data_IF_290032914617
#
_entry.id   IF_290032914617
#
_cell.length_a   1.000
_cell.length_b   1.000
_cell.length_c   1.000
_cell.angle_alpha   90.00
_cell.angle_beta   90.00
_cell.angle_gamma   90.00
#
_symmetry.space_group_name_H-M   'P 1'
#
loop_
_entity.id
_entity.type
_entity.pdbx_description
1 polymer ?
#
# COMPACT_ATOMS: atom_id res chain seq x y z
N UNK A 1 -9.27 0.26 19.02
CA UNK A 1 -9.20 -0.33 17.30
C UNK A 1 -7.89 -0.51 16.64
N UNK A 2 -7.61 -1.63 16.43
CA UNK A 2 -6.24 -2.16 15.50
C UNK A 2 -5.64 -1.88 14.94
N UNK A 3 -4.60 -1.69 14.57
CA UNK A 3 -4.00 -1.13 13.24
C UNK A 3 -3.95 -2.52 12.08
N UNK A 4 -3.70 -1.93 10.77
CA UNK A 4 -3.05 -3.11 10.28
C UNK A 4 -2.24 -3.19 9.81
N UNK A 5 -1.34 -2.62 10.23
CA UNK A 5 0.03 -3.09 9.82
C UNK A 5 0.48 -3.50 11.59
N UNK A 6 1.13 -4.99 11.54
CA UNK A 6 1.44 -5.36 12.84
C UNK A 6 2.68 -4.56 13.35
N UNK A 7 3.94 -4.13 13.15
CA UNK A 7 4.34 -3.23 13.42
C UNK A 7 3.94 -1.94 14.07
N UNK A 8 2.92 -1.26 13.18
CA UNK A 8 2.17 -0.19 13.76
C UNK A 8 1.40 -0.60 15.26
N UNK A 9 1.14 -1.29 15.15
CA UNK A 9 0.13 -1.83 16.09
C UNK A 9 0.75 -2.13 17.63
N UNK A 10 1.89 -2.81 17.15
CA UNK A 10 3.35 -3.05 18.27
C UNK A 10 3.56 -1.65 19.24
N UNK A 11 3.84 -0.78 17.76
CA UNK A 11 4.29 0.44 18.29
C UNK A 11 3.23 1.52 18.95
N UNK A 12 1.76 1.06 18.74
CA UNK A 12 0.65 1.55 19.31
C UNK A 12 0.42 0.99 20.93
N UNK A 13 0.83 0.62 21.15
CA UNK A 13 1.10 -0.85 21.93
C UNK A 13 1.93 0.14 22.75
N UNK A 14 3.09 0.23 22.62
CA UNK A 14 4.51 0.64 23.48
C UNK A 14 4.35 2.24 23.88
N UNK A 15 3.28 3.24 22.91
CA UNK A 15 3.11 4.17 23.15
C UNK A 15 2.34 4.43 24.31
N UNK A 16 1.47 3.94 25.02
CA UNK A 16 0.39 3.70 25.87
C UNK A 16 0.66 4.43 26.82
N UNK A 17 1.68 4.27 27.24
CA UNK A 17 2.40 5.57 28.89
C UNK A 17 2.55 6.96 27.88
N UNK A 18 3.02 6.92 26.86
CA UNK A 18 3.31 8.01 26.66
C UNK A 18 2.32 8.82 26.39
N UNK A 19 1.46 8.27 25.84
CA UNK A 19 0.29 8.67 25.72
C UNK A 19 -0.98 9.42 26.94
N UNK A 20 -0.60 8.33 27.25
CA UNK A 20 -1.41 8.89 28.99
C UNK A 20 -0.65 9.78 29.53
N UNK A 21 0.55 9.98 29.51
CA UNK A 21 1.34 11.09 29.92
C UNK A 21 0.90 12.89 29.32
N UNK A 22 0.92 12.42 28.15
CA UNK A 22 0.58 13.12 27.00
C UNK A 22 -0.64 14.19 27.32
N UNK A 23 -2.04 13.28 27.27
CA UNK A 23 -3.09 13.77 27.95
C UNK A 23 -2.95 14.34 29.34
N UNK A 24 -1.68 14.39 29.92
CA UNK A 24 -2.07 15.10 31.47
C UNK A 24 -1.29 16.52 30.98
N UNK A 25 -0.30 16.87 30.29
CA UNK A 25 0.68 18.01 29.93
C UNK A 25 -0.28 18.52 28.96
N UNK A 26 -1.91 18.28 28.16
CA UNK A 26 -2.11 18.61 26.97
C UNK A 26 -1.59 18.89 25.68
N UNK A 27 -0.48 17.57 25.81
CA UNK A 27 0.22 17.43 24.41
C UNK A 27 -0.34 16.42 23.42
N UNK A 28 -0.44 16.66 21.93
CA UNK A 28 -0.96 15.70 21.28
C UNK A 28 -1.02 14.59 21.45
N UNK A 29 -1.48 13.51 20.50
CA UNK A 29 -1.97 12.15 20.68
C UNK A 29 -0.86 11.27 19.78
N UNK A 30 0.26 11.15 20.52
CA UNK A 30 1.36 10.12 19.24
C UNK A 30 1.11 9.13 18.46
N UNK A 31 -0.69 8.60 19.35
CA UNK A 31 -0.90 7.24 18.62
C UNK A 31 -2.10 7.44 17.20
N UNK A 32 -3.20 8.64 17.78
CA UNK A 32 -4.02 9.63 16.73
C UNK A 32 -2.76 10.08 15.53
N UNK A 33 -1.58 10.39 15.51
CA UNK A 33 -0.84 10.13 14.09
C UNK A 33 -0.61 9.35 13.68
N UNK A 34 -0.01 7.99 14.44
CA UNK A 34 0.36 6.95 13.41
C UNK A 34 -1.12 6.35 12.79
N UNK A 35 -2.03 6.42 13.38
CA UNK A 35 -3.32 6.62 12.02
C UNK A 35 -2.89 6.96 10.63
N UNK A 36 -2.80 8.10 10.80
CA UNK A 36 -2.22 8.52 9.22
C UNK A 36 -1.37 8.09 8.01
N UNK A 37 -0.82 7.02 8.61
CA UNK A 37 0.03 6.22 8.07
C UNK A 37 -0.10 4.29 8.12
N UNK A 38 -1.71 3.90 8.70
CA UNK A 38 -2.37 2.87 8.83
C UNK A 38 -2.59 2.48 7.22
N UNK A 39 -2.08 1.87 7.13
CA UNK A 39 -1.75 0.64 5.76
C UNK A 39 -2.29 -0.62 6.06
N UNK A 40 -3.06 -1.86 4.80
CA UNK A 40 -2.58 -3.13 4.65
C UNK A 40 -1.23 -3.66 3.48
N UNK A 41 -0.54 -3.54 3.45
CA UNK A 41 0.19 -3.88 2.86
C UNK A 41 0.34 -5.08 2.11
N UNK A 42 -0.60 -6.08 3.37
CA UNK A 42 -0.46 -7.27 2.87
C UNK A 42 -1.91 -7.65 1.59
N UNK A 43 -3.23 -6.78 1.89
CA UNK A 43 -4.25 -6.85 0.81
C UNK A 43 -4.13 -6.20 -0.30
N UNK A 44 -2.60 -5.06 -0.39
CA UNK A 44 -2.41 -5.21 -2.02
C UNK A 44 -2.01 -6.14 -2.31
N UNK A 45 -0.80 -6.49 -1.78
CA UNK A 45 -0.47 -8.12 -2.65
C UNK A 45 -0.86 -9.04 -2.88
N UNK A 46 -2.20 -9.53 -2.21
CA UNK A 46 -3.43 -10.34 -2.47
C UNK A 46 -3.78 -9.99 -3.36
N UNK A 47 -4.24 -8.58 -4.03
CA UNK A 47 -4.71 -7.87 -4.85
C UNK A 47 -3.98 -8.00 -6.08
N UNK A 48 -2.49 -7.56 -6.08
CA UNK A 48 -1.79 -8.35 -7.15
C UNK A 48 -1.36 -9.52 -7.76
N UNK A 49 -1.43 -10.56 -6.55
CA UNK A 49 -1.57 -11.88 -6.63
C UNK A 49 -2.49 -12.49 -7.52
N UNK A 50 -3.57 -11.66 -7.18
CA UNK A 50 -5.17 -11.70 -7.64
C UNK A 50 -5.26 -11.55 -9.28
N UNK A 51 -4.69 -10.38 -9.65
CA UNK A 51 -4.21 -9.70 -11.10
C UNK A 51 -2.89 -10.36 -12.00
N UNK A 52 -2.38 -11.46 -11.00
CA UNK A 52 -1.33 -12.07 -11.89
C UNK A 52 -1.59 -13.08 -12.09
N UNK A 53 -3.31 -13.94 -11.17
CA UNK A 53 -3.74 -14.86 -11.38
C UNK A 53 -4.47 -14.49 -12.51
N UNK A 54 -5.49 -13.47 -12.53
CA UNK A 54 -5.95 -12.94 -13.87
C UNK A 54 -5.25 -12.99 -15.35
N UNK A 55 -4.28 -12.61 -15.17
CA UNK A 55 -3.12 -12.57 -15.94
C UNK A 55 -2.79 -14.46 -16.49
N UNK A 56 -2.70 -15.38 -16.00
CA UNK A 56 -2.90 -16.69 -16.97
C UNK A 56 -3.98 -17.15 -17.14
N UNK A 57 -5.10 -16.61 -16.47
CA UNK A 57 -6.41 -16.75 -17.46
C UNK A 57 -6.48 -16.70 -18.76
N UNK A 58 -6.23 -15.46 -19.21
CA UNK A 58 -6.11 -14.23 -20.26
C UNK A 58 -5.43 -15.17 -21.43
N UNK A 59 -3.95 -15.49 -20.79
CA UNK A 59 -2.83 -16.27 -21.37
C UNK A 59 -3.64 -17.77 -21.91
N UNK A 60 -4.21 -18.23 -21.07
CA UNK A 60 -5.06 -19.60 -21.19
C UNK A 60 -5.82 -19.41 -22.37
N UNK A 61 -6.72 -18.59 -22.38
CA UNK A 61 -7.90 -18.03 -22.83
C UNK A 61 -7.18 -17.76 -24.32
N UNK A 62 -6.14 -16.96 -24.33
CA UNK A 62 -5.66 -16.68 -25.54
C UNK A 62 -5.61 -17.80 -26.36
N UNK A 63 -4.58 -18.28 -25.37
CA UNK A 63 -4.05 -19.97 -26.67
C UNK A 63 -4.84 -20.96 -26.87
N UNK A 64 -6.13 -21.21 -26.07
CA UNK A 64 -7.22 -21.89 -26.39
C UNK A 64 -8.04 -20.91 -27.69
N UNK A 65 -8.11 -19.91 -27.73
CA UNK A 65 -8.83 -18.67 -29.22
C UNK A 65 -8.36 -19.25 -29.94
N UNK A 66 -7.19 -18.93 -30.01
CA UNK A 66 -5.63 -18.72 -31.30
C UNK A 66 -5.64 -20.72 -31.61
N UNK A 67 -5.98 -21.20 -31.00
CA UNK A 67 -6.07 -22.68 -31.71
C UNK A 67 -7.85 -22.67 -32.31
N UNK A 68 -8.64 -22.66 -32.09
CA UNK A 68 -9.98 -22.54 -32.28
C UNK A 68 -9.99 -21.66 -33.91
N UNK A 69 -9.43 -20.13 -33.76
CA UNK A 69 -9.49 -19.74 -35.23
C UNK A 69 -8.57 -20.72 -36.13
N UNK A 70 -7.50 -21.09 -35.49
CA UNK A 70 -7.01 -21.75 -36.75
C UNK A 70 -7.70 -23.00 -37.28
N UNK A 71 -8.29 -23.76 -36.30
CA UNK A 71 -9.10 -25.24 -37.04
C UNK A 71 -10.21 -24.30 -37.62
N UNK A 72 -11.22 -22.70 -37.75
CA UNK A 72 -12.35 -22.49 -38.15
C UNK A 72 -11.94 -21.90 -39.39
N UNK A 73 -10.22 -21.46 -39.61
CA UNK A 73 -9.81 -20.70 -40.95
C UNK A 73 -9.04 -21.62 -41.50
N UNK A 74 -8.83 -23.13 -41.49
CA UNK A 74 -8.15 -24.54 -41.79
C UNK A 74 -10.08 -24.90 -42.45
N UNK A 75 -11.15 -24.65 -42.13
CA UNK A 75 -12.05 -25.81 -42.10
C UNK A 75 -13.18 -24.44 -43.24
N UNK A 76 -13.29 -23.59 -43.17
CA UNK A 76 -14.18 -22.09 -43.87
C UNK A 76 -13.43 -22.43 -45.39
N UNK A 77 -12.23 -21.97 -45.28
CA UNK A 77 -11.68 -21.23 -46.82
C UNK A 77 -11.99 -19.97 -47.12
N UNK A 78 -11.28 -19.31 -48.26
CA UNK A 78 -11.97 -18.40 -49.34
C UNK A 78 -11.69 -17.34 -47.97
N UNK A 79 -12.50 -16.48 -48.72
CA UNK A 79 -13.12 -15.25 -48.22
C UNK A 79 -13.35 -14.84 -46.99
N UNK A 80 -14.40 -15.72 -46.49
CA UNK A 80 -14.83 -15.75 -44.88
C UNK A 80 -14.01 -16.46 -43.97
N UNK A 81 -13.09 -17.15 -44.30
CA UNK A 81 -12.16 -17.95 -43.14
C UNK A 81 -11.21 -16.42 -43.32
N UNK A 82 -10.33 -15.55 -44.14
CA UNK A 82 -9.68 -14.11 -44.28
C UNK A 82 -10.28 -13.39 -43.47
N UNK A 83 -11.62 -13.08 -43.59
CA UNK A 83 -12.45 -11.87 -43.20
C UNK A 83 -12.68 -12.50 -41.54
N UNK A 84 -13.12 -13.74 -41.35
CA UNK A 84 -12.42 -14.38 -39.55
C UNK A 84 -11.02 -14.52 -39.05
N UNK A 85 -10.09 -14.61 -39.63
CA UNK A 85 -8.96 -14.11 -39.35
C UNK A 85 -8.63 -13.08 -38.55
N UNK A 86 -8.89 -12.10 -40.01
CA UNK A 86 -8.91 -10.87 -39.31
C UNK A 86 -9.19 -10.22 -37.99
N UNK A 87 -10.53 -10.30 -37.88
CA UNK A 87 -11.34 -10.55 -36.34
C UNK A 87 -10.69 -11.05 -35.57
N UNK A 88 -10.08 -12.30 -35.50
CA UNK A 88 -9.47 -13.08 -34.67
C UNK A 88 -8.20 -12.50 -33.87
N UNK A 89 -7.10 -12.09 -35.12
CA UNK A 89 -6.31 -11.15 -34.93
C UNK A 89 -6.23 -9.73 -34.17
N UNK A 90 -7.22 -9.35 -34.23
CA UNK A 90 -8.19 -8.12 -33.40
C UNK A 90 -8.13 -8.23 -31.64
N UNK A 91 -9.32 -9.77 -31.91
CA UNK A 91 -9.32 -9.74 -30.53
C UNK A 91 -7.70 -11.11 -30.05
N UNK A 92 -7.14 -11.15 -30.29
CA UNK A 92 -5.81 -11.58 -29.97
C UNK A 92 -4.58 -10.39 -29.20
N UNK A 93 -4.91 -9.14 -29.93
CA UNK A 93 -4.19 -8.35 -29.71
C UNK A 93 -4.93 -7.45 -28.68
N UNK A 94 -6.15 -7.55 -28.27
CA UNK A 94 -6.68 -7.75 -27.31
C UNK A 94 -6.72 -8.65 -25.76
N UNK A 95 -6.46 -9.70 -25.72
CA UNK A 95 -5.95 -10.47 -24.66
C UNK A 95 -4.25 -10.63 -24.65
N UNK A 96 -3.51 -9.96 -25.81
CA UNK A 96 -2.31 -9.60 -25.36
C UNK A 96 -2.19 -8.49 -24.05
N UNK A 97 -2.80 -7.41 -24.66
CA UNK A 97 -3.02 -5.96 -24.01
C UNK A 97 -3.31 -6.42 -22.58
N UNK A 98 -4.44 -6.82 -22.75
CA UNK A 98 -5.29 -6.88 -21.30
C UNK A 98 -3.98 -7.99 -20.22
N UNK A 99 -3.39 -8.94 -20.44
CA UNK A 99 -2.69 -9.55 -20.05
C UNK A 99 -1.48 -9.12 -19.37
N UNK A 100 -1.11 -8.28 -20.51
CA UNK A 100 0.37 -7.03 -20.32
C UNK A 100 0.12 -5.93 -19.13
N UNK A 101 -1.42 -5.66 -19.38
CA UNK A 101 -1.72 -4.57 -18.45
C UNK A 101 -2.06 -5.15 -16.52
N UNK A 102 -2.40 -6.32 -16.79
CA UNK A 102 -2.56 -7.07 -15.32
C UNK A 102 -1.19 -7.55 -14.96
N UNK A 103 -0.12 -7.72 -16.07
CA UNK A 103 0.80 -7.97 -15.44
C UNK A 103 1.93 -6.98 -15.41
N UNK A 104 1.67 -5.87 -15.47
CA UNK A 104 2.45 -4.16 -15.25
C UNK A 104 1.17 -4.08 -13.75
N UNK A 105 -0.13 -3.85 -13.44
CA UNK A 105 -0.32 -3.78 -12.55
C UNK A 105 -0.43 -4.30 -11.10
N UNK A 106 -0.12 -5.41 -11.37
CA UNK A 106 0.45 -6.65 -10.55
C UNK A 106 1.66 -5.93 -9.88
N UNK A 107 2.55 -6.03 -10.92
CA UNK A 107 4.35 -5.52 -10.31
C UNK A 107 4.07 -4.21 -9.51
N UNK A 108 3.68 -3.24 -9.64
CA UNK A 108 3.72 -1.79 -9.49
C UNK A 108 2.54 -2.31 -7.91
N UNK A 109 1.74 -2.23 -8.06
CA UNK A 109 1.45 -3.23 -6.87
C UNK A 109 1.95 -3.42 -5.90
N UNK A 110 2.99 -4.93 -6.05
CA UNK A 110 3.59 -5.41 -5.01
C UNK A 110 5.04 -4.03 -4.79
N UNK A 111 5.23 -3.48 -6.05
CA UNK A 111 6.34 -2.07 -5.72
C UNK A 111 5.92 -1.65 -4.34
N UNK A 112 4.26 -0.56 -4.51
CA UNK A 112 4.14 -0.13 -3.69
C UNK A 112 3.45 -0.85 -2.38
N UNK A 113 3.05 -2.09 -2.21
CA UNK A 113 3.40 -2.47 -1.13
C UNK A 113 4.39 -2.72 -0.17
N UNK A 114 5.81 -3.10 -0.71
CA UNK A 114 6.95 -3.35 -0.21
C UNK A 114 7.39 -1.89 0.55
N UNK A 115 7.19 -0.78 -0.51
CA UNK A 115 7.19 0.79 -0.32
C UNK A 115 6.74 0.72 1.36
N UNK A 116 5.11 0.76 1.03
CA UNK A 116 4.20 0.98 2.22
C UNK A 116 4.85 -0.04 3.96
N UNK A 117 4.88 -0.76 3.83
CA UNK A 117 5.62 -1.40 4.84
C UNK A 117 6.69 -1.47 5.27
N UNK A 118 7.93 -1.28 4.41
CA UNK A 118 8.83 -0.38 4.78
C UNK A 118 9.04 1.24 5.35
N UNK A 119 8.21 1.91 4.85
CA UNK A 119 7.67 3.24 5.89
C UNK A 119 7.11 2.91 7.35
N UNK A 120 5.66 2.10 6.92
CA UNK A 120 5.37 1.40 8.32
C UNK A 120 6.45 1.03 9.52
N UNK A 121 7.11 -0.13 8.70
CA UNK A 121 7.66 -0.20 9.75
C UNK A 121 9.47 0.70 10.52
N UNK A 122 9.74 1.66 9.31
CA UNK A 122 10.80 2.83 9.87
C UNK A 122 9.82 3.57 10.95
N UNK A 123 9.05 4.22 10.24
CA UNK A 123 8.07 4.95 11.04
C UNK A 123 7.74 4.27 12.82
N UNK A 124 7.34 2.91 12.81
CA UNK A 124 7.18 2.32 13.50
C UNK A 124 8.41 2.04 14.83
N UNK A 125 9.45 1.93 14.06
CA UNK A 125 10.73 1.90 15.09
C UNK A 125 11.54 3.17 15.42
N UNK A 126 10.83 4.37 14.77
CA UNK A 126 11.30 5.63 15.14
C UNK A 126 10.29 5.86 16.40
N UNK A 127 9.17 5.58 16.45
CA UNK A 127 8.21 6.39 17.12
C UNK A 127 8.67 5.51 18.84
N UNK A 128 8.67 4.07 18.94
CA UNK A 128 9.29 3.63 19.94
C UNK A 128 10.47 4.09 20.37
N UNK A 129 11.79 3.91 19.41
CA UNK A 129 12.91 4.92 19.86
C UNK A 129 12.53 6.26 20.56
N UNK A 130 11.52 7.02 20.08
CA UNK A 130 11.35 8.20 20.86
C UNK A 130 10.35 8.31 22.18
N UNK A 131 10.29 7.52 22.19
CA UNK A 131 8.98 6.96 23.64
C UNK A 131 9.99 6.33 24.35
N UNK A 132 10.91 5.49 24.11
CA UNK A 132 11.79 5.13 24.88
C UNK A 132 12.80 6.15 25.54
N UNK A 133 13.39 6.90 24.91
CA UNK A 133 13.75 8.12 25.25
C UNK A 133 13.36 9.21 25.97
N UNK A 134 11.86 9.23 26.30
CA UNK A 134 10.78 9.88 26.61
C UNK A 134 10.47 9.08 28.06
N UNK A 135 11.12 7.55 28.43
CA UNK A 135 9.97 7.28 29.30
C UNK A 135 10.75 7.30 30.71
N UNK A 136 11.51 7.97 30.95
CA UNK A 136 11.84 8.59 32.55
C UNK A 136 10.63 9.87 33.11
N UNK A 137 11.02 10.75 31.46
CA UNK A 137 9.96 11.77 31.48
C UNK A 137 8.02 11.47 32.06
N UNK A 138 7.73 10.25 30.94
CA UNK A 138 6.54 10.20 31.21
C UNK A 138 6.37 9.52 32.76
N UNK A 139 7.29 8.42 33.35
CA UNK A 139 7.04 8.06 34.26
C UNK A 139 6.75 9.00 35.72
N UNK A 140 7.45 9.72 35.63
CA UNK A 140 7.66 10.93 36.45
C UNK A 140 6.56 11.86 36.29
N UNK A 141 5.65 11.71 35.18
CA UNK A 141 4.27 12.57 34.91
C UNK A 141 3.07 11.70 35.27
N UNK A 142 3.55 10.52 34.92
CA UNK A 142 2.32 9.37 35.86
C UNK A 142 2.10 9.20 37.28
N UNK A 143 3.97 9.25 37.69
CA UNK A 143 3.74 9.43 39.34
C UNK A 143 3.19 10.66 39.84
N UNK A 144 2.96 11.52 38.69
CA UNK A 144 2.09 12.89 39.40
C UNK A 144 3.73 14.38 39.15
N UNK A 145 4.70 13.66 39.40
CA UNK A 145 6.06 15.08 39.21
C UNK A 145 5.22 15.73 37.68
N UNK A 146 4.72 17.13 38.29
CA UNK A 146 4.74 17.76 37.15
C UNK A 146 5.55 19.11 37.00
N UNK A 147 6.55 18.97 36.56
CA UNK A 147 7.97 19.73 36.34
C UNK A 147 7.84 20.40 35.04
N UNK A 148 7.92 21.38 35.03
CA UNK A 148 8.04 21.96 33.23
C UNK A 148 8.96 20.87 33.04
N UNK A 149 9.90 20.08 32.98
CA UNK A 149 10.94 19.90 32.18
C UNK A 149 10.47 18.98 31.55
N UNK A 150 9.75 17.79 32.15
CA UNK A 150 9.11 16.34 32.45
C UNK A 150 8.14 16.95 31.13
N UNK A 151 6.96 17.99 31.44
CA UNK A 151 6.63 18.20 30.55
C UNK A 151 6.33 18.60 28.89
N UNK A 152 7.71 19.63 29.39
CA UNK A 152 9.03 19.96 27.91
C UNK A 152 9.49 18.86 27.28
N UNK A 153 9.77 17.30 27.62
CA UNK A 153 10.09 16.14 27.03
C UNK A 153 8.69 15.67 26.65
N UNK A 154 8.06 15.33 26.99
CA UNK A 154 6.66 14.40 27.01
C UNK A 154 6.19 15.58 25.28
N UNK A 155 6.24 16.72 25.22
CA UNK A 155 5.82 17.73 24.47
C UNK A 155 6.26 17.35 23.16
N UNK A 156 7.80 17.63 23.38
CA UNK A 156 8.75 17.40 22.61
C UNK A 156 8.90 16.28 21.36
N UNK A 157 8.65 15.15 22.60
CA UNK A 157 8.26 13.64 22.04
C UNK A 157 7.17 13.56 20.85
N UNK A 158 5.84 13.70 21.29
CA UNK A 158 4.55 13.69 20.98
C UNK A 158 4.50 14.69 19.48
N UNK A 159 5.03 15.88 19.40
CA UNK A 159 5.51 16.78 18.02
C UNK A 159 6.39 16.20 17.29
N UNK A 160 7.21 15.47 17.65
CA UNK A 160 8.73 14.26 17.09
C UNK A 160 7.95 13.19 16.30
N UNK A 161 7.22 13.29 17.12
CA UNK A 161 6.39 11.95 16.34
C UNK A 161 5.31 12.16 15.45
N UNK A 162 4.93 13.29 15.67
CA UNK A 162 3.74 13.76 14.76
C UNK A 162 4.44 14.07 13.45
N UNK A 163 5.55 14.83 13.89
CA UNK A 163 6.17 15.55 12.45
C UNK A 163 6.68 13.96 11.93
N UNK A 164 7.49 13.15 12.49
CA UNK A 164 8.06 12.11 11.90
C UNK A 164 6.63 11.48 10.89
N UNK A 165 5.71 11.46 11.28
CA UNK A 165 4.62 10.91 11.06
C UNK A 165 4.46 11.83 9.51
N UNK A 166 4.42 12.87 9.81
CA UNK A 166 3.19 13.88 8.36
C UNK A 166 4.47 13.71 7.23
N UNK A 167 5.86 13.66 7.42
CA UNK A 167 7.13 13.09 6.70
C UNK A 167 6.86 11.86 6.13
N UNK A 168 6.62 10.67 6.43
CA UNK A 168 6.32 9.76 5.96
C UNK A 168 4.64 9.40 5.18
N UNK A 169 4.14 10.23 5.35
CA UNK A 169 2.53 10.53 4.68
C UNK A 169 3.02 11.16 3.27
N UNK A 170 3.84 12.07 3.43
CA UNK A 170 4.23 13.13 2.23
C UNK A 170 5.24 12.06 1.32
N UNK A 171 5.95 11.42 2.06
CA UNK A 171 6.56 10.72 1.14
C UNK A 171 5.60 9.71 0.50
N UNK A 172 4.51 9.13 0.73
CA UNK A 172 3.67 8.01 -0.21
C UNK A 172 3.01 8.88 -1.02
N UNK A 173 2.70 10.26 -1.26
CA UNK A 173 2.03 10.99 -1.77
C UNK A 173 3.07 11.34 -3.03
N UNK A 174 4.22 11.75 -2.88
CA UNK A 174 5.30 11.62 -3.85
C UNK A 174 5.25 10.23 -4.37
N UNK A 175 5.43 8.69 -4.00
CA UNK A 175 5.52 7.98 -4.58
C UNK A 175 4.07 7.32 -5.25
N UNK A 176 3.27 7.65 -4.58
CA UNK A 176 2.08 7.36 -5.57
C UNK A 176 1.65 8.22 -6.98
N UNK A 177 2.61 9.62 -7.23
CA UNK A 177 2.51 10.16 -8.72
C UNK A 177 2.72 8.89 -9.20
N UNK A 178 3.76 8.44 -9.51
CA UNK A 178 4.46 7.20 -9.92
C UNK A 178 3.35 6.09 -10.18
N UNK A 179 2.26 6.03 -9.89
CA UNK A 179 0.38 5.72 -10.16
C UNK A 179 0.11 6.41 -11.09
N UNK A 180 -0.36 7.54 -11.49
CA UNK A 180 -0.72 8.40 -12.15
C UNK A 180 -1.08 7.42 -13.54
N UNK A 181 -0.31 7.19 -14.58
CA UNK A 181 -0.22 6.51 -15.32
C UNK A 181 -1.54 5.33 -15.46
N UNK A 182 -1.52 4.66 -14.77
CA UNK A 182 -2.80 3.85 -14.09
C UNK A 182 -4.34 3.80 -13.56
N UNK A 183 -4.14 5.05 -13.62
CA UNK A 183 -5.62 5.55 -13.18
C UNK A 183 -6.39 6.03 -14.01
N UNK A 184 -6.17 6.06 -15.62
CA UNK A 184 -6.87 5.81 -16.67
C UNK A 184 -7.36 4.53 -16.95
N UNK A 185 -8.73 4.55 -17.00
CA UNK A 185 -8.52 2.65 -17.44
C UNK A 185 -8.70 3.22 -18.90
N UNK A 186 -7.70 2.03 -19.36
CA UNK A 186 -7.69 1.65 -21.30
C UNK A 186 -8.95 0.76 -21.23
N UNK A 187 -10.18 1.85 -21.48
CA UNK A 187 -11.28 1.38 -22.41
C UNK A 187 -11.20 1.79 -23.74
N UNK A 188 -11.33 0.47 -24.69
CA UNK A 188 -11.20 0.51 -25.88
C UNK A 188 -12.96 1.47 -26.00
N UNK A 189 -12.47 2.51 -27.04
CA UNK A 189 -13.65 2.98 -28.17
C UNK A 189 -13.76 2.14 -29.44
#
# INVERSE_FOLDING_TARGET
MLFLHPDLDAAAAALSPLRAAAARVGAPDPVAALRQIDCSPQAIRDSACTLSTGRDVLVTARLEFERGAHLAERRWGGEPAAHFRARADELDVHYRQAAEVAARTAAVGLDLADLLDRLARQAAAQVVRTAQTAAPATDGILAGEHTAEAAYVVRTACTAITEGVSRGVATITEATSYLDPFTTPVLPG
#
